data_IF_126073109988
#
_entry.id   IF_126073109988
#
_cell.length_a   1.000
_cell.length_b   1.000
_cell.length_c   1.000
_cell.angle_alpha   90.00
_cell.angle_beta   90.00
_cell.angle_gamma   90.00
#
_symmetry.space_group_name_H-M   'P 1'
#
loop_
_entity.id
_entity.type
_entity.pdbx_description
1 polymer ?
#
# COMPACT_ATOMS: atom_id res chain seq x y z
N UNK A 1 12.40 12.26 14.78
CA UNK A 1 11.68 13.81 14.45
C UNK A 1 12.48 14.94 14.56
N UNK A 2 13.66 14.79 14.87
CA UNK A 2 14.93 15.90 15.32
C UNK A 2 16.11 15.83 14.11
N UNK A 3 16.01 15.91 13.03
CA UNK A 3 17.04 15.99 12.18
C UNK A 3 16.63 17.14 10.74
N UNK A 4 16.52 18.32 11.30
CA UNK A 4 16.67 19.57 10.01
C UNK A 4 15.84 19.22 9.04
N UNK A 5 15.52 18.73 8.88
CA UNK A 5 14.85 18.68 7.33
C UNK A 5 13.38 18.70 7.34
N UNK A 6 13.08 19.45 6.30
CA UNK A 6 11.77 19.61 5.96
C UNK A 6 10.99 18.35 5.72
N UNK A 7 10.34 17.37 6.50
CA UNK A 7 9.66 16.06 6.27
C UNK A 7 8.57 16.07 5.54
N UNK A 8 7.47 16.84 5.13
CA UNK A 8 5.91 16.95 4.95
C UNK A 8 5.65 18.31 4.26
N UNK A 9 5.93 17.92 2.91
CA UNK A 9 5.19 18.85 2.34
C UNK A 9 3.73 19.00 1.76
N UNK A 10 3.82 17.15 2.31
CA UNK A 10 1.93 16.54 1.10
C UNK A 10 1.93 15.16 3.00
N UNK A 11 0.90 15.48 3.29
CA UNK A 11 0.28 14.07 3.90
C UNK A 11 -0.73 12.73 2.66
N UNK A 12 -0.18 11.71 2.59
CA UNK A 12 -1.43 11.24 1.83
C UNK A 12 -2.22 10.18 2.46
N UNK A 13 -2.91 9.89 2.20
CA UNK A 13 -4.37 9.16 3.07
C UNK A 13 -5.07 7.72 2.05
N UNK A 14 -5.30 6.67 2.67
CA UNK A 14 -6.70 5.75 1.92
C UNK A 14 -7.54 5.87 2.39
N UNK A 15 -8.40 5.64 1.83
CA UNK A 15 -9.69 4.78 2.07
C UNK A 15 -9.53 3.34 1.04
N UNK A 16 -9.68 2.45 2.44
CA UNK A 16 -9.67 1.13 2.15
C UNK A 16 -10.06 0.68 2.29
N UNK A 17 -10.89 -0.72 1.69
CA UNK A 17 -12.01 -1.55 1.84
C UNK A 17 -11.15 -2.89 2.99
N UNK A 18 -11.86 -2.89 4.10
CA UNK A 18 -11.34 -3.74 5.00
C UNK A 18 -11.10 -5.42 5.29
N UNK A 19 -12.23 -5.47 4.19
CA UNK A 19 -12.32 -7.13 3.68
C UNK A 19 -11.64 -7.40 2.59
N UNK A 20 -11.91 -6.89 1.64
CA UNK A 20 -10.74 -7.14 0.44
C UNK A 20 -9.23 -6.45 0.06
N UNK A 21 -8.93 -5.78 1.72
CA UNK A 21 -7.92 -4.80 0.80
C UNK A 21 -7.36 -3.68 -0.03
N UNK A 22 -8.55 -3.99 -0.91
CA UNK A 22 -8.51 -2.88 -1.98
C UNK A 22 -8.72 -0.81 -1.09
N UNK A 23 -8.23 -0.50 -2.30
CA UNK A 23 -7.90 0.95 -2.02
C UNK A 23 -9.20 1.72 -2.96
N UNK A 24 -10.08 2.12 -2.33
CA UNK A 24 -11.25 2.64 -3.43
C UNK A 24 -10.93 4.62 -3.40
N UNK A 25 -10.00 4.87 -2.42
CA UNK A 25 -10.00 6.17 -3.22
C UNK A 25 -8.06 6.42 -2.26
N UNK A 26 -7.46 7.28 -2.70
CA UNK A 26 -5.75 7.34 -2.36
C UNK A 26 -5.97 8.92 -3.00
N UNK A 27 -5.89 9.88 -1.77
CA UNK A 27 -5.74 11.39 -2.22
C UNK A 27 -4.47 12.18 -1.21
N UNK A 28 -3.27 12.68 -1.82
CA UNK A 28 -2.77 13.72 -0.99
C UNK A 28 -3.24 14.86 -0.76
N UNK A 29 -2.97 15.40 0.36
CA UNK A 29 -3.12 16.68 0.81
C UNK A 29 -1.84 17.80 0.73
N UNK A 30 -2.55 18.81 1.47
CA UNK A 30 -0.68 19.43 2.17
C UNK A 30 -0.71 19.21 3.08
N UNK A 31 0.52 18.91 3.86
CA UNK A 31 0.73 18.71 5.52
C UNK A 31 0.34 19.85 6.48
N UNK A 32 -0.18 20.94 5.71
CA UNK A 32 -1.05 21.81 6.61
C UNK A 32 -2.44 21.76 6.82
N UNK A 33 -2.96 20.39 5.94
CA UNK A 33 -4.56 20.15 6.24
C UNK A 33 -4.91 19.62 7.61
N UNK A 34 -5.77 19.46 8.09
CA UNK A 34 -6.04 18.76 9.21
C UNK A 34 -7.12 17.23 9.30
N UNK A 35 -6.85 16.35 9.84
CA UNK A 35 -7.12 15.23 9.25
C UNK A 35 -8.57 15.25 9.52
N UNK A 36 -9.30 15.79 10.42
CA UNK A 36 -10.32 15.85 10.78
C UNK A 36 -11.29 16.20 9.24
N UNK A 37 -10.95 17.27 8.78
CA UNK A 37 -11.39 17.53 7.86
C UNK A 37 -12.17 16.79 6.29
N UNK A 38 -10.93 15.96 6.29
CA UNK A 38 -10.59 15.24 5.13
C UNK A 38 -11.21 13.65 5.16
N UNK A 39 -11.68 13.00 6.61
CA UNK A 39 -12.69 11.42 6.74
C UNK A 39 -13.91 11.40 5.81
N UNK A 40 -14.47 12.54 5.99
CA UNK A 40 -16.17 12.50 5.21
C UNK A 40 -15.76 12.45 3.42
N UNK A 41 -14.47 13.57 3.41
CA UNK A 41 -14.29 13.65 1.32
C UNK A 41 -13.84 12.38 1.14
N UNK A 42 -12.92 11.89 1.51
CA UNK A 42 -12.35 10.55 1.37
C UNK A 42 -13.25 9.54 1.55
N UNK A 43 -14.24 9.04 2.01
CA UNK A 43 -15.32 8.38 2.03
C UNK A 43 -16.15 8.55 0.88
N UNK A 44 -16.55 10.07 0.76
CA UNK A 44 -17.88 10.54 -0.61
C UNK A 44 -16.67 10.09 -1.72
N UNK A 45 -15.53 10.71 -2.22
CA UNK A 45 -14.76 10.16 -3.08
C UNK A 45 -14.27 8.78 -3.27
N UNK A 46 -14.46 7.68 -2.14
CA UNK A 46 -14.70 6.37 -2.44
C UNK A 46 -16.14 5.92 -3.07
N UNK A 47 -17.36 6.28 -2.44
CA UNK A 47 -17.97 6.42 -2.73
C UNK A 47 -18.61 6.45 -4.52
N UNK A 48 -18.17 7.75 -4.65
CA UNK A 48 -17.95 7.69 -6.27
C UNK A 48 -17.17 6.90 -6.66
N UNK A 49 -15.64 6.39 -6.61
CA UNK A 49 -15.07 5.20 -7.23
C UNK A 49 -15.59 3.78 -7.27
N UNK A 50 -17.02 3.76 -6.58
CA UNK A 50 -17.48 2.21 -6.53
C UNK A 50 -18.85 2.67 -7.80
N UNK A 51 -19.24 3.63 -7.58
CA UNK A 51 -20.39 4.37 -8.33
C UNK A 51 -20.04 4.20 -10.03
N UNK A 52 -18.35 4.84 -10.23
CA UNK A 52 -17.86 4.81 -11.36
C UNK A 52 -17.46 3.87 -11.89
N UNK A 53 -17.00 2.34 -11.01
CA UNK A 53 -17.17 1.04 -11.69
C UNK A 53 -18.19 0.74 -11.54
N UNK A 54 -18.87 0.29 -11.35
CA UNK A 54 -20.52 -0.37 -11.52
C UNK A 54 -20.92 -0.86 -10.14
N UNK A 55 -19.97 -0.44 -9.21
CA UNK A 55 -20.68 -1.26 -8.30
C UNK A 55 -21.98 -0.82 -7.43
N UNK A 56 -22.90 -1.71 -6.95
CA UNK A 56 -24.17 -1.10 -6.32
C UNK A 56 -23.94 -0.85 -4.72
N UNK A 57 -22.58 -1.64 -4.43
CA UNK A 57 -22.12 -1.45 -3.06
C UNK A 57 -22.63 0.12 -2.25
N UNK A 58 -22.95 0.09 -0.91
CA UNK A 58 -22.93 1.59 -0.47
C UNK A 58 -21.58 1.25 0.84
N UNK A 59 -21.35 2.16 1.50
CA UNK A 59 -20.22 2.64 2.07
C UNK A 59 -21.08 2.84 3.46
N UNK A 60 -21.35 2.25 4.38
CA UNK A 60 -22.32 1.93 5.36
C UNK A 60 -21.42 2.13 6.99
N UNK A 61 -20.27 2.02 7.06
CA UNK A 61 -19.11 1.76 8.33
C UNK A 61 -17.82 2.62 7.87
N UNK A 62 -17.22 3.07 8.68
CA UNK A 62 -16.21 4.02 8.93
C UNK A 62 -15.33 3.63 10.27
N UNK A 63 -14.48 2.71 9.71
CA UNK A 63 -12.85 2.55 10.95
C UNK A 63 -11.90 3.68 10.52
N UNK A 64 -11.91 4.00 11.21
CA UNK A 64 -10.24 5.24 11.42
C UNK A 64 -9.53 5.71 12.45
N UNK A 65 -8.71 6.02 12.54
CA UNK A 65 -7.76 6.19 13.45
C UNK A 65 -8.26 7.10 14.80
N UNK A 66 -7.53 6.96 16.11
CA UNK A 66 -7.82 8.48 16.50
C UNK A 66 -8.20 9.54 16.64
N UNK A 67 -6.44 9.79 15.64
CA UNK A 67 -6.38 11.07 14.91
C UNK A 67 -7.90 11.59 13.96
N UNK A 68 -8.41 10.82 13.96
CA UNK A 68 -10.13 11.20 13.19
C UNK A 68 -10.96 11.49 14.34
N UNK A 69 -10.81 11.38 15.46
CA UNK A 69 -11.87 11.50 16.68
C UNK A 69 -12.16 13.59 16.69
N UNK A 70 -12.61 14.03 15.72
CA UNK A 70 -13.52 15.43 16.13
C UNK A 70 -15.01 15.03 16.10
N UNK A 71 -15.65 16.38 16.92
CA UNK A 71 -17.17 15.97 16.84
C UNK A 71 -17.42 16.31 15.72
N UNK A 72 -17.45 16.80 14.91
CA UNK A 72 -18.14 17.69 13.81
C UNK A 72 -17.93 16.22 12.57
N UNK A 73 -16.77 16.14 12.49
CA UNK A 73 -16.09 14.68 11.69
C UNK A 73 -17.61 13.67 12.20
N UNK A 74 -17.27 13.20 13.28
CA UNK A 74 -18.40 11.93 13.83
C UNK A 74 -19.99 12.14 13.58
N UNK A 75 -20.30 13.62 13.79
CA UNK A 75 -21.64 13.85 13.51
C UNK A 75 -22.22 14.41 11.93
N UNK A 76 -21.13 14.79 11.16
CA UNK A 76 -21.28 14.58 10.09
C UNK A 76 -21.25 13.36 9.40
N UNK A 77 -20.63 12.20 9.66
CA UNK A 77 -20.58 10.96 9.38
C UNK A 77 -21.96 9.98 9.66
N UNK A 78 -22.26 10.84 10.97
CA UNK A 78 -23.90 9.97 11.10
C UNK A 78 -24.98 11.30 10.49
N UNK A 79 -25.04 12.15 9.67
CA UNK A 79 -25.71 13.24 8.74
C UNK A 79 -25.70 11.97 7.79
N UNK A 80 -24.55 11.58 7.27
CA UNK A 80 -24.76 10.68 5.85
C UNK A 80 -24.97 9.02 5.84
N UNK A 81 -25.26 9.03 7.18
CA UNK A 81 -26.13 7.55 7.44
C UNK A 81 -25.02 6.93 7.74
N UNK A 82 -23.58 7.38 7.79
CA UNK A 82 -22.37 6.60 8.17
C UNK A 82 -22.42 5.71 9.89
N UNK A 83 -21.63 5.23 10.12
CA UNK A 83 -21.26 3.96 11.41
C UNK A 83 -20.33 3.99 11.74
N UNK A 84 -19.52 5.23 12.29
CA UNK A 84 -18.50 5.23 13.11
C UNK A 84 -18.04 4.34 13.65
N UNK A 85 -16.94 4.34 13.71
CA UNK A 85 -15.92 3.44 14.70
C UNK A 85 -14.36 3.82 15.02
N UNK A 86 -14.05 4.95 15.24
CA UNK A 86 -13.15 5.65 16.16
C UNK A 86 -13.22 5.66 17.48
N UNK A 87 -11.55 5.41 17.79
CA UNK A 87 -11.09 5.36 19.45
C UNK A 87 -11.25 7.10 19.66
N UNK A 88 -11.62 6.65 20.55
CA UNK A 88 -11.63 8.39 21.57
C UNK A 88 -10.59 8.27 22.03
N UNK A 89 -9.75 9.63 22.30
CA UNK A 89 -8.59 9.89 23.07
C UNK A 89 -8.98 9.55 24.77
N UNK A 90 -7.94 9.16 25.38
CA UNK A 90 -8.00 9.35 26.76
C UNK A 90 -7.90 10.92 27.39
N UNK A 91 -8.68 11.33 27.68
CA UNK A 91 -9.21 12.74 28.72
C UNK A 91 -9.00 12.33 30.11
N UNK A 92 -8.39 13.21 30.98
CA UNK A 92 -8.51 13.45 32.25
C UNK A 92 -9.36 13.67 32.99
N UNK A 93 -10.35 14.91 32.31
CA UNK A 93 -11.69 15.25 32.51
C UNK A 93 -12.98 14.83 31.79
N UNK A 94 -13.70 14.60 32.18
CA UNK A 94 -15.25 14.30 31.68
C UNK A 94 -15.64 15.39 30.81
N UNK A 95 -16.18 15.13 29.43
CA UNK A 95 -16.53 16.04 28.12
C UNK A 95 -17.99 16.89 29.61
N UNK A 96 -17.52 17.70 28.86
CA UNK A 96 -18.86 19.03 28.96
C UNK A 96 -19.74 19.49 28.02
N UNK A 97 -21.05 19.06 27.91
CA UNK A 97 -21.85 18.96 26.77
C UNK A 97 -22.62 20.79 26.84
N UNK A 98 -22.46 21.51 27.71
CA UNK A 98 -23.48 22.56 27.95
C UNK A 98 -24.01 23.62 26.48
N UNK A 99 -22.67 23.63 25.78
CA UNK A 99 -22.75 24.78 24.98
C UNK A 99 -23.00 23.94 23.61
N UNK A 100 -23.43 22.42 23.93
CA UNK A 100 -23.55 21.86 22.36
C UNK A 100 -24.57 21.09 21.93
N UNK A 101 -25.13 21.34 20.81
CA UNK A 101 -26.52 20.56 20.16
C UNK A 101 -26.41 18.85 20.88
N UNK A 102 -27.35 18.57 20.67
CA UNK A 102 -27.59 17.05 21.63
C UNK A 102 -27.56 16.39 20.76
N UNK A 103 -27.43 16.69 19.14
CA UNK A 103 -26.87 16.00 17.68
C UNK A 103 -25.85 15.28 18.10
N UNK A 104 -24.76 16.54 18.34
CA UNK A 104 -23.22 16.35 18.41
C UNK A 104 -22.87 14.98 19.63
N UNK A 105 -23.31 15.31 21.12
CA UNK A 105 -23.29 14.42 22.04
C UNK A 105 -23.92 13.01 21.86
N UNK A 106 -25.24 13.21 20.63
CA UNK A 106 -25.71 11.66 20.61
C UNK A 106 -24.65 11.09 19.80
N UNK A 107 -24.51 11.55 18.46
CA UNK A 107 -23.32 11.13 17.22
C UNK A 107 -21.66 10.20 18.63
N UNK A 108 -21.06 11.18 19.08
CA UNK A 108 -20.29 11.07 19.73
C UNK A 108 -20.20 9.70 20.97
N UNK A 109 -21.37 9.70 21.88
CA UNK A 109 -21.67 8.69 22.56
C UNK A 109 -22.01 7.26 21.63
N UNK A 110 -22.60 7.46 20.78
CA UNK A 110 -22.77 6.00 19.82
C UNK A 110 -21.46 5.75 19.51
N UNK A 111 -21.01 6.68 18.78
CA UNK A 111 -19.35 6.11 18.45
C UNK A 111 -18.91 5.63 19.63
N UNK A 112 -18.77 6.12 20.63
CA UNK A 112 -17.90 5.65 22.06
C UNK A 112 -18.52 3.78 22.10
N UNK A 113 -19.90 3.91 22.01
CA UNK A 113 -20.49 2.64 22.69
C UNK A 113 -19.91 1.54 21.29
N UNK A 114 -19.98 2.17 20.13
CA UNK A 114 -19.56 1.30 19.36
C UNK A 114 -18.39 1.07 19.14
N UNK A 115 -17.19 1.73 19.28
CA UNK A 115 -15.85 1.68 19.31
C UNK A 115 -15.18 0.31 20.60
N UNK A 116 -16.10 0.35 21.47
CA UNK A 116 -15.34 -0.49 22.83
C UNK A 116 -16.10 -2.01 22.47
N UNK A 117 -17.00 -1.76 21.56
CA UNK A 117 -17.64 -3.44 21.41
C UNK A 117 -16.69 -3.97 20.84
N UNK A 118 -16.98 -5.96 20.73
CA UNK A 118 -16.25 -6.90 19.96
C UNK A 118 -15.99 -6.42 18.32
N UNK A 119 -16.78 -6.29 17.85
CA UNK A 119 -17.09 -5.66 16.20
C UNK A 119 -15.91 -4.41 16.00
N UNK A 120 -16.11 -3.36 16.71
CA UNK A 120 -15.61 -1.96 17.01
C UNK A 120 -13.77 -2.55 17.24
N UNK A 121 -13.75 -2.55 17.76
CA UNK A 121 -12.42 -3.42 18.29
C UNK A 121 -11.97 -4.75 16.91
N UNK A 122 -12.72 -5.35 16.17
CA UNK A 122 -12.08 -6.42 15.47
C UNK A 122 -12.16 -5.23 14.25
N UNK A 123 -12.89 -4.18 13.66
CA UNK A 123 -12.61 -3.32 12.80
C UNK A 123 -11.52 -2.25 13.05
N UNK A 124 -11.04 -2.05 14.53
CA UNK A 124 -10.12 -1.32 14.65
C UNK A 124 -8.83 -1.91 14.64
N UNK A 125 -8.41 -3.26 14.44
CA UNK A 125 -7.37 -4.04 13.97
C UNK A 125 -7.19 -4.15 12.69
N UNK A 126 -8.61 -4.74 12.07
CA UNK A 126 -8.50 -4.84 10.63
C UNK A 126 -7.18 -3.40 9.71
N UNK A 127 -8.17 -2.32 10.68
CA UNK A 127 -8.04 -0.89 10.30
C UNK A 127 -6.20 -0.95 10.19
N UNK A 128 -6.18 -1.05 11.61
CA UNK A 128 -4.64 -0.37 11.83
C UNK A 128 -3.85 -1.34 10.69
N UNK A 129 -4.00 -2.86 10.47
CA UNK A 129 -3.17 -3.71 9.39
C UNK A 129 -2.90 -3.39 7.92
N UNK A 130 -4.34 -3.17 7.28
CA UNK A 130 -4.69 -2.76 6.38
C UNK A 130 -4.09 -1.71 5.95
N UNK A 131 -4.47 -0.73 6.11
CA UNK A 131 -4.06 0.72 6.12
C UNK A 131 -2.40 0.48 6.05
N UNK A 132 -2.21 0.36 6.98
CA UNK A 132 -0.37 0.20 7.32
C UNK A 132 0.45 -0.98 5.97
N UNK A 133 -0.64 -1.62 5.83
CA UNK A 133 -0.06 -2.38 4.37
C UNK A 133 -0.01 -1.56 3.33
N UNK A 134 -1.16 -1.18 3.06
CA UNK A 134 -1.51 -0.39 2.00
C UNK A 134 -0.22 0.86 1.95
N UNK A 135 0.00 1.60 3.09
CA UNK A 135 1.30 2.53 2.70
C UNK A 135 2.57 1.57 2.63
N UNK A 136 2.60 0.72 3.35
CA UNK A 136 4.31 0.00 3.10
C UNK A 136 4.11 -0.50 1.76
N UNK A 137 3.25 -1.21 1.02
CA UNK A 137 3.19 -1.32 -0.47
C UNK A 137 3.56 -0.06 -1.37
N UNK A 138 2.91 0.61 -0.82
CA UNK A 138 3.04 2.57 -1.94
C UNK A 138 4.45 3.04 -1.57
N UNK A 139 4.28 3.33 -0.49
CA UNK A 139 5.31 4.59 -0.23
C UNK A 139 6.68 3.35 0.09
N UNK A 140 6.62 2.37 0.87
CA UNK A 140 8.14 1.69 0.79
C UNK A 140 8.69 0.79 -0.50
N UNK A 141 7.84 0.09 -0.51
CA UNK A 141 8.41 -0.97 -1.90
C UNK A 141 7.96 -0.36 -3.32
N UNK A 142 6.99 0.65 -3.46
CA UNK A 142 6.72 1.41 -4.40
C UNK A 142 7.41 2.60 -4.75
N UNK A 143 8.10 2.99 -3.77
CA UNK A 143 8.83 4.26 -4.07
C UNK A 143 7.83 5.25 -4.24
N UNK A 144 6.52 5.94 -3.62
CA UNK A 144 5.76 7.03 -3.49
C UNK A 144 6.28 7.53 -2.32
N UNK A 145 7.12 7.33 -1.39
CA UNK A 145 7.25 7.88 -0.52
C UNK A 145 7.88 9.72 -0.57
N UNK A 146 8.35 9.87 -1.57
CA UNK A 146 9.73 10.68 -2.18
C UNK A 146 9.16 11.20 -3.50
N UNK A 147 8.83 12.22 -3.92
CA UNK A 147 8.87 13.07 -5.28
C UNK A 147 9.53 13.92 -5.53
N UNK A 148 9.87 14.27 -6.86
CA UNK A 148 10.45 14.93 -7.14
C UNK A 148 9.51 16.43 -8.31
N UNK A 149 7.82 15.41 -7.85
CA UNK A 149 6.94 16.47 -8.59
C UNK A 149 6.88 17.34 -7.38
N UNK A 150 6.37 18.89 -8.21
CA UNK A 150 5.99 20.15 -7.39
C UNK A 150 4.48 19.90 -7.99
N UNK A 151 3.13 20.81 -6.73
CA UNK A 151 2.26 21.07 -7.10
C UNK A 151 1.54 19.42 -6.68
N UNK A 152 0.35 19.81 -5.92
CA UNK A 152 -0.65 18.76 -5.68
C UNK A 152 -1.15 18.17 -6.51
N UNK A 153 -1.60 18.42 -8.07
CA UNK A 153 -2.37 17.92 -8.25
C UNK A 153 -1.43 16.41 -9.45
N UNK A 154 -0.02 17.38 -9.78
CA UNK A 154 0.83 16.50 -10.10
C UNK A 154 1.17 15.01 -9.45
N UNK A 155 1.16 15.41 -7.99
CA UNK A 155 1.39 14.45 -6.93
C UNK A 155 0.92 13.25 -6.77
N UNK A 156 -0.97 13.78 -6.83
CA UNK A 156 -2.01 13.44 -7.24
C UNK A 156 -1.83 11.97 -8.21
N UNK A 157 -2.06 12.13 -9.24
CA UNK A 157 -1.73 11.82 -10.73
C UNK A 157 -0.70 10.06 -10.35
N UNK A 158 0.16 11.04 -9.90
CA UNK A 158 1.22 9.73 -9.70
C UNK A 158 0.93 8.83 -8.18
N UNK A 159 0.48 9.70 -7.69
CA UNK A 159 -0.04 8.96 -6.23
C UNK A 159 -1.34 7.34 -6.37
N UNK A 160 -2.43 8.21 -7.52
CA UNK A 160 -2.95 7.26 -8.08
C UNK A 160 -2.93 6.27 -8.87
N UNK A 161 -1.75 6.06 -9.85
CA UNK A 161 -1.26 5.09 -10.60
C UNK A 161 -0.36 4.27 -9.49
N UNK A 162 -0.22 4.86 -8.22
CA UNK A 162 0.50 3.29 -7.12
C UNK A 162 -0.35 3.19 -6.67
N UNK A 163 -1.51 3.74 -6.54
CA UNK A 163 -2.84 3.00 -5.63
C UNK A 163 -3.45 1.79 -6.87
N UNK A 164 -3.79 2.11 -7.84
CA UNK A 164 -4.10 0.98 -8.97
C UNK A 164 -2.82 0.45 -9.23
N UNK A 165 -1.86 0.32 -9.01
CA UNK A 165 -0.91 -0.88 -9.39
C UNK A 165 -0.75 -1.66 -7.99
N UNK A 166 -1.27 -1.36 -6.42
CA UNK A 166 -1.64 -2.05 -5.86
C UNK A 166 -2.68 -2.84 -6.02
N UNK A 167 -3.92 -2.55 -6.47
CA UNK A 167 -4.97 -2.79 -6.50
C UNK A 167 -5.02 -4.45 -7.50
N UNK A 168 -3.96 -3.64 -8.50
CA UNK A 168 -3.92 -4.65 -9.60
C UNK A 168 -3.41 -5.99 -8.91
N UNK A 169 -2.30 -5.87 -8.27
CA UNK A 169 -1.57 -7.09 -7.25
C UNK A 169 -2.40 -7.53 -6.35
N UNK A 170 -3.96 -6.96 -5.71
CA UNK A 170 -4.81 -7.61 -4.98
C UNK A 170 -5.91 -8.51 -6.28
N UNK A 171 -5.52 -7.80 -7.07
CA UNK A 171 -6.87 -8.49 -8.06
C UNK A 171 -6.30 -10.12 -8.55
N UNK A 172 -4.86 -9.57 -9.43
CA UNK A 172 -3.96 -10.80 -9.41
C UNK A 172 -3.76 -12.00 -8.56
N UNK A 173 -3.47 -11.59 -6.89
CA UNK A 173 -3.60 -12.80 -5.65
C UNK A 173 -4.65 -13.03 -5.97
N UNK A 174 -6.43 -12.76 -5.80
CA UNK A 174 -7.21 -13.73 -6.15
C UNK A 174 -7.34 -14.57 -7.07
N UNK A 175 -7.55 -13.66 -8.65
CA UNK A 175 -7.60 -14.53 -10.05
C UNK A 175 -6.43 -15.49 -10.05
N UNK A 176 -5.80 -15.04 -9.39
CA UNK A 176 -3.98 -16.40 -10.03
C UNK A 176 -3.68 -16.75 -9.14
N UNK A 177 -3.94 -15.97 -7.93
CA UNK A 177 -3.19 -17.36 -6.70
C UNK A 177 -1.62 -15.58 -6.62
N UNK A 178 -1.19 -15.16 -7.60
CA UNK A 178 -0.17 -14.52 -7.71
C UNK A 178 0.11 -13.26 -7.07
N UNK A 179 0.68 -12.97 -5.83
CA UNK A 179 0.79 -11.40 -5.67
C UNK A 179 1.24 -10.19 -6.61
N UNK A 180 2.25 -10.54 -6.95
CA UNK A 180 2.97 -9.58 -8.26
C UNK A 180 3.21 -9.97 -9.04
N UNK A 181 3.25 -9.51 -9.98
CA UNK A 181 4.31 -9.88 -11.76
C UNK A 181 5.46 -10.20 -11.14
N UNK A 182 6.48 -9.34 -10.48
CA UNK A 182 7.33 -9.66 -9.99
C UNK A 182 7.86 -11.03 -9.30
N UNK A 183 6.69 -11.43 -8.68
CA UNK A 183 6.89 -12.90 -8.42
C UNK A 183 6.81 -14.03 -9.25
N UNK A 184 5.88 -13.61 -10.16
CA UNK A 184 5.70 -14.45 -11.08
C UNK A 184 7.12 -15.01 -12.43
N UNK A 185 7.68 -13.11 -12.55
CA UNK A 185 8.79 -13.37 -12.89
C UNK A 185 9.91 -14.06 -12.82
N UNK A 186 10.33 -13.75 -11.27
CA UNK A 186 10.66 -14.66 -10.57
C UNK A 186 10.35 -16.45 -10.61
N UNK A 187 9.45 -16.83 -10.08
CA UNK A 187 9.07 -18.14 -10.25
C UNK A 187 9.11 -18.58 -11.33
N UNK A 188 9.21 -18.18 -12.98
CA UNK A 188 9.44 -18.09 -13.97
C UNK A 188 10.73 -18.76 -13.86
N UNK A 189 11.71 -17.82 -14.00
CA UNK A 189 13.31 -17.54 -13.95
C UNK A 189 13.55 -18.86 -13.04
N UNK A 190 13.00 -19.12 -11.57
CA UNK A 190 13.95 -20.49 -11.22
C UNK A 190 13.29 -21.81 -11.61
N UNK A 191 11.98 -22.06 -11.98
CA UNK A 191 12.01 -22.44 -13.39
C UNK A 191 12.47 -23.00 -13.90
N UNK A 192 12.73 -22.25 -15.22
CA UNK A 192 13.90 -22.09 -16.30
C UNK A 192 14.84 -22.63 -15.93
N UNK A 193 15.56 -22.17 -14.99
CA UNK A 193 17.04 -22.18 -14.60
C UNK A 193 17.27 -24.00 -13.54
N UNK A 194 15.59 -24.69 -12.98
CA UNK A 194 15.38 -25.81 -12.64
C UNK A 194 16.05 -26.86 -14.21
N UNK A 195 14.79 -26.41 -15.27
CA UNK A 195 14.98 -27.04 -16.15
C UNK A 195 16.28 -26.94 -17.01
N UNK A 196 16.83 -26.22 -17.02
CA UNK A 196 18.35 -26.26 -17.73
C UNK A 196 18.99 -26.52 -16.95
N UNK A 197 19.02 -26.63 -15.68
CA UNK A 197 20.03 -27.52 -14.77
C UNK A 197 19.66 -29.28 -14.75
N UNK A 198 18.78 -29.60 -15.28
CA UNK A 198 18.04 -31.03 -15.33
C UNK A 198 18.52 -31.56 -16.76
N UNK A 199 18.21 -30.42 -17.83
CA UNK A 199 18.49 -31.04 -19.40
C UNK A 199 20.05 -30.85 -19.23
N UNK A 200 21.13 -29.98 -18.49
CA UNK A 200 22.55 -30.12 -18.70
C UNK A 200 22.99 -31.48 -17.75
N UNK A 201 22.23 -32.09 -16.47
CA UNK A 201 22.76 -33.25 -16.05
C UNK A 201 22.40 -34.63 -16.73
N UNK A 202 21.22 -34.49 -17.56
CA UNK A 202 20.95 -34.84 -18.29
C UNK A 202 21.91 -35.16 -19.65
N UNK A 203 22.46 -34.09 -20.67
CA UNK A 203 23.32 -34.13 -21.20
C UNK A 203 24.69 -34.48 -20.72
N UNK A 204 25.54 -34.36 -19.56
CA UNK A 204 26.34 -35.31 -19.38
C UNK A 204 26.74 -36.18 -18.98
N UNK A 205 25.38 -37.17 -18.25
CA UNK A 205 25.17 -38.38 -17.98
C UNK A 205 24.90 -39.02 -19.76
N UNK A 206 24.14 -38.44 -20.66
CA UNK A 206 24.46 -39.16 -22.17
C UNK A 206 25.46 -38.96 -22.76
N UNK A 207 26.55 -38.04 -22.43
CA UNK A 207 28.08 -37.85 -22.96
C UNK A 207 29.04 -38.78 -22.39
N UNK A 208 28.58 -40.04 -23.67
CA UNK A 208 29.94 -41.04 -23.03
C UNK A 208 31.25 -40.58 -23.14
N UNK A 209 32.39 -40.91 -22.13
CA UNK A 209 33.76 -40.32 -22.21
C UNK A 209 34.20 -40.41 -23.49
N UNK A 210 34.74 -39.30 -23.89
CA UNK A 210 36.12 -39.36 -24.98
C UNK A 210 37.12 -40.05 -24.89
N UNK A 211 37.07 -41.22 -25.76
CA UNK A 211 38.34 -42.10 -25.42
C UNK A 211 39.34 -41.32 -25.20
N UNK A 212 40.52 -41.36 -24.29
CA UNK A 212 41.41 -40.35 -24.24
C UNK A 212 42.40 -40.51 -25.38
N UNK A 213 42.78 -39.86 -26.24
CA UNK A 213 44.07 -40.10 -27.42
C UNK A 213 45.08 -39.56 -26.23
N UNK A 214 46.49 -39.97 -27.10
CA UNK A 214 47.84 -39.55 -26.02
C UNK A 214 48.08 -38.08 -26.78
N UNK A 215 48.73 -37.46 -25.93
CA UNK A 215 49.02 -36.55 -25.81
C UNK A 215 50.27 -36.04 -27.08
N UNK A 216 50.37 -35.40 -28.13
CA UNK A 216 51.40 -34.73 -28.91
C UNK A 216 51.51 -33.13 -28.42
N UNK A 217 52.54 -32.70 -27.62
CA UNK A 217 53.27 -31.35 -27.52
C UNK A 217 53.48 -31.15 -28.20
N UNK A 218 53.11 -29.52 -28.43
CA UNK A 218 53.46 -28.45 -29.52
C UNK A 218 53.11 -27.33 -28.26
N UNK A 219 54.45 -27.07 -28.42
CA UNK A 219 55.12 -25.65 -28.24
C UNK A 219 54.56 -24.18 -28.04
N UNK A 220 54.74 -23.70 -26.86
CA UNK A 220 54.46 -22.41 -26.39
C UNK A 220 54.46 -21.24 -27.25
N UNK A 221 53.16 -20.56 -27.95
CA UNK A 221 53.25 -19.27 -28.53
C UNK A 221 52.36 -18.22 -27.74
N UNK A 222 53.23 -17.77 -27.35
CA UNK A 222 52.97 -15.88 -26.56
C UNK A 222 52.00 -15.76 -27.23
N UNK A 223 50.80 -15.24 -26.69
CA UNK A 223 50.18 -13.84 -26.98
C UNK A 223 51.05 -12.43 -26.45
N UNK A 224 51.21 -11.90 -27.30
CA UNK A 224 51.50 -10.18 -26.88
C UNK A 224 49.74 -9.70 -26.80
N UNK A 225 50.04 -8.55 -26.57
CA UNK A 225 49.09 -7.27 -25.92
C UNK A 225 48.18 -7.59 -25.12
N UNK A 226 48.10 -6.84 -23.93
CA UNK A 226 47.52 -6.61 -22.46
C UNK A 226 46.97 -5.09 -23.84
N UNK A 227 45.73 -5.10 -24.02
CA UNK A 227 44.59 -3.81 -24.23
C UNK A 227 43.92 -3.37 -23.19
N UNK A 228 44.40 -2.30 -22.17
CA UNK A 228 43.96 -2.21 -20.99
C UNK A 228 42.54 -0.52 -21.72
N UNK A 229 41.18 -0.81 -20.76
CA UNK A 229 40.46 0.40 -21.60
C UNK A 229 40.30 0.68 -20.45
N UNK A 230 40.27 2.27 -20.17
CA UNK A 230 39.52 3.04 -18.92
C UNK A 230 38.42 3.33 -19.83
N UNK A 231 37.09 3.76 -18.57
CA UNK A 231 35.98 4.52 -19.46
C UNK A 231 35.82 5.12 -18.45
N UNK A 232 34.86 6.87 -18.45
CA UNK A 232 34.84 7.60 -17.12
C UNK A 232 33.70 8.53 -18.03
N UNK A 233 32.65 8.58 -17.15
CA UNK A 233 31.11 9.57 -17.18
C UNK A 233 30.24 8.44 -16.36
#
# INVERSE_FOLDING_TARGET
MKNGRTRLGYKAEHVVDLETDVILSAQVHHGTEGDSQTLVLGVIDAQRNLIRSGSAAEIEEVAADKGYHANEAITECTRYGLRTYIPEPKSRHQRVWIDKPEEIERAVVNNRRRSRRTKGRRLGRLRSEKVERSFAHLCDTGGARRSWLCGLEKINKRYAIHAAAHNLAVLMRQVFGIGKPRGLAAAWATACAAFLALLRDCLRRWSVPAARFPNTPRQSLRPANRWAFSTGC
#
